data_IF_985923707949
#
_entry.id   IF_985923707949
#
_cell.length_a   1.000
_cell.length_b   1.000
_cell.length_c   1.000
_cell.angle_alpha   90.00
_cell.angle_beta   90.00
_cell.angle_gamma   90.00
#
_symmetry.space_group_name_H-M   'P 1'
#
loop_
_entity.id
_entity.type
_entity.pdbx_description
1 polymer ?
#
# COMPACT_ATOMS: atom_id res chain seq x y z
N UNK A 1 -1.05 21.82 -7.85
CA UNK A 1 0.26 21.34 -7.76
C UNK A 1 0.44 20.16 -7.58
N UNK A 2 0.57 18.91 -8.53
CA UNK A 2 0.69 17.52 -8.28
C UNK A 2 2.10 17.07 -7.38
N UNK A 3 2.23 16.48 -6.53
CA UNK A 3 3.52 16.17 -6.28
C UNK A 3 3.63 14.87 -5.82
N UNK A 4 4.22 14.49 -7.25
CA UNK A 4 4.50 12.57 -7.29
C UNK A 4 5.53 12.37 -6.26
N UNK A 5 6.42 13.41 -5.86
CA UNK A 5 7.27 12.84 -4.48
C UNK A 5 6.77 12.48 -3.50
N UNK A 6 5.84 13.05 -3.07
CA UNK A 6 5.53 13.33 -1.84
C UNK A 6 4.42 12.22 -1.99
N UNK A 7 2.87 12.06 -2.95
CA UNK A 7 2.17 10.68 -3.18
C UNK A 7 2.30 9.54 -3.25
N UNK A 8 3.09 9.29 -3.06
CA UNK A 8 3.82 7.49 -3.60
C UNK A 8 3.00 6.48 -2.88
N UNK A 9 3.03 6.72 -1.79
CA UNK A 9 2.20 5.91 -0.42
C UNK A 9 0.46 5.75 -0.85
N UNK A 10 0.55 7.04 -1.18
CA UNK A 10 -1.03 7.19 -1.46
C UNK A 10 -1.50 6.35 -2.93
N UNK A 11 -0.72 6.66 -3.14
CA UNK A 11 -1.02 5.90 -5.09
C UNK A 11 -0.97 4.32 -5.14
N UNK A 12 0.09 4.17 -4.49
CA UNK A 12 0.21 2.11 -3.93
C UNK A 12 -0.94 2.03 -3.53
N UNK A 13 -1.49 2.72 -2.11
CA UNK A 13 -2.67 2.25 -1.76
C UNK A 13 -3.99 2.32 -2.51
N UNK A 14 -3.84 3.51 -3.62
CA UNK A 14 -5.25 3.44 -4.43
C UNK A 14 -5.22 2.71 -4.83
N UNK A 15 -3.74 1.87 -5.44
CA UNK A 15 -3.57 0.86 -6.88
C UNK A 15 -3.93 -0.14 -5.86
N UNK A 16 -3.46 -0.54 -4.72
CA UNK A 16 -4.16 -1.55 -4.27
C UNK A 16 -5.72 -2.05 -3.61
N UNK A 17 -6.07 -0.56 -3.60
CA UNK A 17 -7.63 -0.56 -3.48
C UNK A 17 -8.53 -0.82 -4.54
N UNK A 18 -8.02 -0.21 -5.63
CA UNK A 18 -8.62 -0.41 -7.31
C UNK A 18 -8.64 -2.23 -7.45
N UNK A 19 -7.32 -2.40 -7.38
CA UNK A 19 -7.04 -3.95 -7.78
C UNK A 19 -8.15 -4.76 -7.26
N UNK A 20 -8.45 -4.84 -6.09
CA UNK A 20 -9.58 -5.12 -5.16
C UNK A 20 -10.76 -4.30 -5.25
N UNK A 21 -11.00 -3.93 -5.06
CA UNK A 21 -12.30 -3.75 -6.36
C UNK A 21 -12.47 -3.93 -7.67
N UNK A 22 -11.56 -4.43 -8.20
CA UNK A 22 -11.76 -5.27 -10.04
C UNK A 22 -12.28 -6.22 -9.37
N UNK A 23 -11.85 -6.89 -8.38
CA UNK A 23 -11.76 -8.46 -7.81
C UNK A 23 -13.61 -8.83 -7.63
N UNK A 24 -13.76 -7.69 -7.09
CA UNK A 24 -15.38 -7.87 -6.06
C UNK A 24 -15.80 -7.68 -7.05
N UNK A 25 -16.21 -6.74 -7.71
CA UNK A 25 -16.98 -5.63 -8.45
C UNK A 25 -17.27 -6.09 -10.00
N UNK A 26 -18.08 -6.64 -10.39
CA UNK A 26 -18.72 -7.40 -11.90
C UNK A 26 -18.88 -5.73 -12.95
N UNK A 27 -19.37 -5.31 -12.32
CA UNK A 27 -20.23 -4.10 -13.16
C UNK A 27 -19.40 -2.90 -11.88
N UNK A 28 -19.26 -1.90 -13.31
CA UNK A 28 -18.40 -0.54 -12.63
C UNK A 28 -19.09 0.45 -11.89
N UNK A 29 -20.61 -0.05 -11.48
CA UNK A 29 -21.44 0.89 -10.99
C UNK A 29 -21.65 1.00 -9.65
N UNK A 30 -20.83 -0.44 -9.05
CA UNK A 30 -21.71 -1.42 -7.66
C UNK A 30 -20.44 -0.72 -6.95
N UNK A 31 -19.12 -0.12 -7.31
CA UNK A 31 -18.04 -0.30 -6.44
C UNK A 31 -18.15 0.80 -5.44
N UNK A 32 -19.17 1.87 -5.11
CA UNK A 32 -19.74 2.38 -4.34
C UNK A 32 -19.87 1.72 -2.58
N UNK A 33 -20.63 0.61 -2.90
CA UNK A 33 -21.45 -0.53 -2.05
C UNK A 33 -20.29 -1.26 -1.60
N UNK A 34 -19.62 -2.01 -2.64
CA UNK A 34 -18.60 -2.89 -2.29
C UNK A 34 -17.13 -2.42 -1.84
N UNK A 35 -16.95 -0.75 -1.58
CA UNK A 35 -15.54 -0.57 -1.41
C UNK A 35 -15.41 -0.47 0.16
N UNK A 36 -16.16 -0.96 1.57
CA UNK A 36 -16.43 -1.32 2.56
C UNK A 36 -15.87 -2.68 2.50
N UNK A 37 -16.07 -3.71 1.53
CA UNK A 37 -15.86 -4.79 1.35
C UNK A 37 -14.17 -5.37 1.57
N UNK A 38 -14.07 -3.96 0.21
CA UNK A 38 -12.64 -3.98 -0.39
C UNK A 38 -11.83 -3.41 0.58
N UNK A 39 -12.31 -2.62 1.48
CA UNK A 39 -11.10 -2.04 2.16
C UNK A 39 -10.68 -2.92 3.79
N UNK A 40 -12.09 -3.86 3.79
CA UNK A 40 -11.94 -4.67 5.08
C UNK A 40 -11.16 -6.30 4.67
N UNK A 41 -10.92 -6.26 3.36
CA UNK A 41 -10.18 -7.14 3.11
C UNK A 41 -8.63 -7.13 3.05
N UNK A 42 -8.72 -5.55 2.47
CA UNK A 42 -7.48 -4.84 2.95
C UNK A 42 -6.65 -4.56 4.13
N UNK A 43 -7.47 -4.65 5.05
CA UNK A 43 -7.08 -4.38 6.75
C UNK A 43 -6.97 -5.97 7.16
N UNK A 44 -7.51 -6.96 6.82
CA UNK A 44 -7.19 -7.83 7.53
C UNK A 44 -6.59 -9.24 6.38
N UNK A 45 -5.93 -8.90 5.49
CA UNK A 45 -5.07 -9.52 4.65
C UNK A 45 -3.97 -9.38 5.27
N UNK A 46 -2.91 -10.39 5.51
CA UNK A 46 -1.27 -10.40 5.44
C UNK A 46 -0.14 -9.63 4.51
N UNK A 47 0.77 -8.70 5.38
CA UNK A 47 1.03 -8.25 4.19
C UNK A 47 2.39 -8.85 3.81
N UNK A 48 2.92 -9.19 2.42
CA UNK A 48 4.03 -9.78 2.31
C UNK A 48 5.30 -9.07 2.66
N UNK A 49 5.69 -7.86 2.67
CA UNK A 49 6.39 -7.23 3.73
C UNK A 49 6.89 -7.29 4.94
N UNK A 50 5.90 -7.22 5.18
CA UNK A 50 5.84 -7.11 6.62
C UNK A 50 5.42 -8.59 7.49
N UNK A 51 4.39 -9.29 6.92
CA UNK A 51 3.77 -10.46 8.00
C UNK A 51 2.91 -10.66 8.53
N UNK A 52 2.31 -9.31 8.73
CA UNK A 52 1.09 -8.90 9.50
C UNK A 52 -0.02 -8.44 8.53
N UNK A 53 -1.15 -7.87 9.45
CA UNK A 53 -2.20 -7.12 9.18
C UNK A 53 -2.14 -6.02 8.99
N UNK A 54 -2.88 -5.08 8.24
CA UNK A 54 -2.97 -3.26 8.80
C UNK A 54 -3.85 -3.06 9.72
N UNK A 55 -4.44 -4.37 10.45
CA UNK A 55 -5.62 -4.22 11.45
C UNK A 55 -4.37 -5.20 12.67
N UNK A 56 -3.99 -5.21 12.61
CA UNK A 56 -3.27 -5.91 14.30
C UNK A 56 -2.20 -4.68 14.37
N UNK A 57 -1.93 -4.07 13.58
CA UNK A 57 -0.56 -3.19 13.54
C UNK A 57 -1.76 -1.57 14.20
N UNK A 58 -2.37 -1.58 14.14
CA UNK A 58 -3.33 -0.36 14.30
C UNK A 58 -4.08 -0.78 15.93
N UNK A 59 -4.78 -2.09 16.10
CA UNK A 59 -5.51 -2.36 17.37
C UNK A 59 -4.28 -3.15 18.27
N UNK A 60 -3.44 -3.83 17.93
CA UNK A 60 -2.71 -4.74 18.54
C UNK A 60 -2.97 -6.38 18.98
N UNK A 61 -4.33 -6.43 18.00
CA UNK A 61 -4.90 -7.90 17.88
C UNK A 61 -5.52 -7.87 16.62
N UNK A 62 -5.39 -9.37 16.46
CA UNK A 62 -6.09 -9.92 14.84
C UNK A 62 -7.48 -9.43 15.31
N UNK A 63 -8.22 -9.19 13.98
CA UNK A 63 -9.46 -9.02 13.98
C UNK A 63 -10.24 -10.54 13.88
N UNK A 64 -11.53 -10.50 14.85
CA UNK A 64 -12.32 -11.75 14.67
C UNK A 64 -12.82 -12.26 13.46
N UNK A 65 -12.86 -12.95 12.41
CA UNK A 65 -13.47 -12.67 11.39
C UNK A 65 -14.77 -13.16 11.56
N UNK A 66 -15.51 -12.98 10.58
CA UNK A 66 -16.85 -12.87 10.42
C UNK A 66 -17.62 -14.79 10.56
N UNK A 67 -16.62 -15.65 9.78
CA UNK A 67 -16.82 -16.78 10.06
C UNK A 67 -16.34 -17.27 11.46
N UNK A 68 -15.69 -16.67 12.15
CA UNK A 68 -15.34 -17.54 13.62
C UNK A 68 -16.37 -17.22 14.23
N UNK A 69 -17.33 -16.11 14.20
CA UNK A 69 -18.28 -15.99 14.73
C UNK A 69 -19.57 -16.75 14.37
N UNK A 70 -20.03 -17.47 13.46
CA UNK A 70 -20.28 -18.75 13.31
C UNK A 70 -19.79 -19.87 14.06
N UNK A 71 -18.45 -20.34 13.28
CA UNK A 71 -17.63 -21.23 13.80
C UNK A 71 -16.90 -20.93 15.17
N UNK A 72 -17.53 -21.73 16.02
CA UNK A 72 -16.20 -21.07 17.60
C UNK A 72 -14.92 -21.48 17.35
N UNK A 73 -13.84 -20.25 16.85
CA UNK A 73 -12.82 -20.61 16.87
C UNK A 73 -11.97 -20.58 18.35
N UNK A 74 -10.45 -21.48 18.28
CA UNK A 74 -10.60 -21.66 19.45
C UNK A 74 -10.11 -20.63 20.08
N UNK A 75 -9.88 -19.34 19.59
CA UNK A 75 -9.51 -18.26 20.61
C UNK A 75 -10.79 -17.92 21.18
N UNK A 76 -11.57 -17.51 20.39
CA UNK A 76 -12.83 -17.41 21.58
C UNK A 76 -13.14 -18.49 22.52
N UNK A 77 -13.06 -19.51 22.31
CA UNK A 77 -13.20 -20.61 23.15
C UNK A 77 -12.40 -20.05 24.35
N UNK A 78 -11.03 -19.99 24.13
CA UNK A 78 -10.31 -19.53 25.38
C UNK A 78 -11.08 -18.20 25.77
N UNK A 79 -11.54 -17.28 25.26
CA UNK A 79 -11.10 -15.99 25.93
C UNK A 79 -12.63 -15.99 26.52
N UNK A 80 -13.87 -16.68 26.14
CA UNK A 80 -14.98 -16.97 27.01
C UNK A 80 -14.64 -17.90 28.18
N UNK A 81 -13.90 -18.73 29.02
CA UNK A 81 -13.29 -19.22 29.52
C UNK A 81 -12.31 -18.37 30.88
N UNK A 82 -11.94 -17.19 30.36
CA UNK A 82 -11.20 -16.22 31.10
C UNK A 82 -12.36 -15.65 32.16
N UNK A 83 -11.92 -15.18 32.93
CA UNK A 83 -12.66 -14.35 34.12
C UNK A 83 -12.56 -12.53 33.43
N UNK A 84 -13.19 -11.37 34.06
CA UNK A 84 -13.14 -10.33 33.24
C UNK A 84 -11.61 -9.93 33.92
N UNK A 85 -11.00 -9.95 34.77
CA UNK A 85 -9.91 -9.56 35.64
C UNK A 85 -8.63 -10.35 34.43
N UNK A 86 -8.67 -11.57 34.22
CA UNK A 86 -8.17 -11.89 33.19
C UNK A 86 -7.63 -11.74 32.01
N UNK A 87 -9.03 -11.56 31.41
CA UNK A 87 -9.46 -10.68 30.38
C UNK A 87 -8.57 -8.98 29.60
N UNK A 88 -8.77 -8.40 31.20
CA UNK A 88 -8.15 -7.21 30.97
C UNK A 88 -6.78 -7.30 31.18
N UNK A 89 -6.30 -8.29 32.07
CA UNK A 89 -5.22 -8.22 32.00
C UNK A 89 -3.87 -8.43 30.85
N UNK A 90 -4.81 -9.93 29.79
CA UNK A 90 -4.46 -10.31 28.64
C UNK A 90 -4.04 -9.18 28.01
N UNK A 91 -5.88 -8.02 27.60
CA UNK A 91 -5.87 -7.03 26.78
C UNK A 91 -4.27 -5.77 27.24
N UNK A 92 -4.04 -5.45 28.34
CA UNK A 92 -2.80 -4.98 29.03
C UNK A 92 -1.74 -5.53 28.12
N UNK A 93 -1.14 -6.84 28.36
CA UNK A 93 -0.13 -7.57 27.74
C UNK A 93 0.02 -7.03 26.29
N UNK A 94 -1.57 -7.55 25.73
CA UNK A 94 -1.66 -7.30 23.95
C UNK A 94 -1.39 -6.03 23.57
N UNK A 95 -1.31 -4.53 24.11
CA UNK A 95 -1.56 -3.28 24.02
C UNK A 95 0.08 -2.75 24.38
N UNK A 96 0.75 -3.53 25.14
CA UNK A 96 2.42 -3.34 25.92
C UNK A 96 3.46 -3.68 24.79
N UNK A 97 2.64 -5.11 24.04
CA UNK A 97 3.49 -5.69 22.84
C UNK A 97 2.79 -4.84 21.56
N UNK A 98 2.30 -4.10 21.70
CA UNK A 98 1.74 -3.28 19.87
C UNK A 98 2.93 -2.43 19.80
N UNK A 99 4.09 -1.47 20.13
CA UNK A 99 4.98 -0.83 20.17
C UNK A 99 6.03 -1.75 19.48
N UNK A 100 6.40 -2.85 19.99
CA UNK A 100 7.13 -3.88 19.48
C UNK A 100 6.99 -4.72 17.98
N UNK A 101 5.60 -4.94 17.95
CA UNK A 101 5.09 -5.27 17.01
C UNK A 101 5.18 -4.42 15.81
N UNK A 102 4.81 -3.38 15.79
CA UNK A 102 4.92 -2.27 15.30
C UNK A 102 6.35 -1.86 14.64
N UNK A 103 7.46 -2.17 15.42
CA UNK A 103 9.09 -1.72 15.49
C UNK A 103 9.62 -2.86 14.21
N UNK A 104 9.26 -4.07 15.02
CA UNK A 104 9.14 -5.42 13.76
C UNK A 104 8.82 -5.15 12.51
N UNK A 105 7.82 -4.56 12.50
CA UNK A 105 6.88 -4.74 11.41
C UNK A 105 7.53 -3.23 10.45
N UNK A 106 7.93 -2.47 11.18
CA UNK A 106 8.85 -1.25 10.07
C UNK A 106 10.13 -1.68 10.08
N UNK A 107 10.51 -2.35 11.01
CA UNK A 107 12.21 -2.91 10.31
C UNK A 107 11.93 -4.06 9.04
N UNK A 108 11.04 -4.83 9.18
CA UNK A 108 10.82 -5.67 8.05
C UNK A 108 9.96 -5.41 6.70
N UNK A 109 9.89 -3.96 6.97
CA UNK A 109 9.50 -3.35 5.76
C UNK A 109 10.49 -2.55 5.10
N UNK A 110 11.62 -1.62 5.75
CA UNK A 110 12.40 -1.10 5.73
C UNK A 110 13.49 -2.36 4.68
N UNK A 111 13.74 -3.30 5.16
CA UNK A 111 14.74 -4.16 4.69
C UNK A 111 13.93 -4.81 3.33
N UNK A 112 12.60 -4.98 3.10
CA UNK A 112 11.94 -5.07 2.11
C UNK A 112 12.16 -3.59 1.30
N UNK A 113 11.59 -2.79 1.22
CA UNK A 113 12.38 -1.91 0.79
C UNK A 113 13.75 -1.83 0.19
N UNK A 114 14.40 -1.86 1.47
CA UNK A 114 16.03 -1.83 0.84
C UNK A 114 16.32 -3.18 -0.47
N UNK A 115 15.95 -3.67 -0.28
CA UNK A 115 16.02 -5.18 -1.28
C UNK A 115 15.48 -4.61 -2.35
N UNK A 116 14.35 -3.74 -2.70
CA UNK A 116 13.87 -3.82 -3.75
C UNK A 116 14.34 -2.50 -4.08
N UNK A 117 14.91 -1.77 -3.60
CA UNK A 117 15.90 -0.59 -3.88
C UNK A 117 17.09 -1.05 -4.85
N UNK A 118 17.87 -1.99 -4.19
CA UNK A 118 19.35 -2.47 -5.16
C UNK A 118 18.48 -3.45 -5.93
N UNK A 119 17.68 -4.05 -5.98
CA UNK A 119 17.36 -5.09 -7.16
C UNK A 119 16.71 -3.98 -8.37
N UNK A 120 16.06 -3.17 -8.35
CA UNK A 120 15.84 -2.26 -9.48
C UNK A 120 17.06 -1.32 -9.85
N UNK A 121 18.02 -0.80 -8.65
CA UNK A 121 19.36 -0.50 -8.79
C UNK A 121 20.40 -0.79 -9.75
N UNK A 122 20.43 -1.99 -9.66
CA UNK A 122 21.03 -3.06 -10.55
C UNK A 122 20.55 -3.02 -12.01
N UNK A 123 19.99 -2.58 -12.40
CA UNK A 123 18.92 -2.55 -14.01
C UNK A 123 18.90 -0.77 -14.14
N UNK A 124 18.95 -0.53 -13.01
CA UNK A 124 19.49 1.23 -13.75
C UNK A 124 21.15 1.59 -14.18
N UNK A 125 21.16 2.09 -15.75
CA UNK A 125 22.73 2.81 -16.30
C UNK A 125 22.05 4.32 -15.23
N UNK A 126 22.88 4.54 -14.48
CA UNK A 126 23.06 6.00 -13.63
C UNK A 126 23.65 7.23 -15.22
N UNK A 127 23.08 7.95 -15.93
CA UNK A 127 23.77 8.81 -16.60
C UNK A 127 23.91 10.00 -15.90
N UNK A 128 24.78 10.40 -16.21
CA UNK A 128 24.96 11.87 -15.25
C UNK A 128 25.27 12.64 -16.52
N UNK A 129 24.86 13.81 -16.60
CA UNK A 129 25.01 15.15 -17.36
C UNK A 129 25.62 16.26 -16.94
N UNK A 130 26.03 16.63 -17.74
CA UNK A 130 27.17 17.40 -17.55
C UNK A 130 26.58 19.45 -18.36
N UNK A 131 26.97 20.50 -17.67
CA UNK A 131 26.52 21.44 -18.53
C UNK A 131 26.79 21.64 -19.72
N UNK A 132 25.82 21.92 -21.05
CA UNK A 132 26.30 21.68 -22.30
C UNK A 132 25.96 20.80 -22.65
N UNK A 133 25.59 19.41 -21.95
CA UNK A 133 24.77 18.25 -22.73
C UNK A 133 23.24 18.23 -23.34
N UNK A 134 24.06 17.87 -24.60
CA UNK A 134 22.60 17.94 -25.25
C UNK A 134 21.14 16.85 -24.67
N UNK A 135 20.54 16.99 -24.19
CA UNK A 135 18.96 16.34 -23.74
C UNK A 135 17.74 16.55 -24.49
N UNK A 136 17.46 15.10 -24.26
CA UNK A 136 15.67 15.47 -24.82
C UNK A 136 14.63 14.96 -23.42
N UNK A 137 13.84 16.50 -23.30
CA UNK A 137 13.11 16.50 -22.35
C UNK A 137 11.95 15.98 -23.13
N UNK A 138 11.13 15.08 -21.93
CA UNK A 138 10.21 14.58 -22.05
C UNK A 138 9.00 15.70 -21.92
N UNK A 139 8.10 15.57 -23.02
CA UNK A 139 7.14 16.51 -23.21
C UNK A 139 5.73 15.85 -22.54
N UNK A 140 5.96 16.32 -20.86
CA UNK A 140 4.89 16.10 -20.01
C UNK A 140 3.45 16.33 -20.57
N UNK A 141 2.04 15.92 -21.10
CA UNK A 141 1.08 16.55 -21.21
C UNK A 141 0.05 16.40 -19.86
N UNK A 142 0.16 18.01 -19.52
CA UNK A 142 -0.30 17.97 -17.53
C UNK A 142 -2.01 17.93 -17.65
N UNK A 143 -2.44 18.16 -19.37
CA UNK A 143 -3.85 18.20 -19.44
C UNK A 143 -4.51 17.21 -20.51
N UNK A 144 -5.05 16.13 -19.70
CA UNK A 144 -6.03 14.88 -20.41
C UNK A 144 -7.54 15.59 -20.95
N UNK A 145 -7.89 16.79 -21.62
CA UNK A 145 -8.47 17.39 -22.00
C UNK A 145 -8.39 18.00 -23.48
N UNK A 146 -9.45 16.88 -24.20
CA UNK A 146 -9.76 17.37 -25.91
C UNK A 146 -8.69 16.88 -26.75
N UNK A 147 -8.54 15.69 -27.16
CA UNK A 147 -8.89 15.13 -28.53
C UNK A 147 -8.15 15.84 -29.63
N UNK A 148 -6.78 16.17 -29.26
CA UNK A 148 -6.02 16.68 -30.29
C UNK A 148 -4.37 16.07 -29.70
N UNK A 149 -4.23 15.24 -29.63
CA UNK A 149 -2.80 14.87 -29.78
C UNK A 149 -2.93 13.10 -30.67
N UNK A 150 -2.13 14.28 -32.28
CA UNK A 150 -2.14 12.57 -33.11
C UNK A 150 -1.11 11.99 -32.73
N UNK A 151 -1.62 10.20 -33.12
CA UNK A 151 -0.55 9.61 -32.31
C UNK A 151 0.96 9.65 -33.19
N UNK A 152 0.89 10.59 -34.15
CA UNK A 152 2.16 11.07 -35.01
C UNK A 152 3.27 12.35 -34.04
N UNK A 153 3.01 12.83 -32.77
CA UNK A 153 3.37 13.77 -32.20
C UNK A 153 4.55 13.48 -31.68
N UNK A 154 5.81 13.82 -31.62
CA UNK A 154 6.98 13.33 -30.91
C UNK A 154 6.55 13.67 -29.80
N UNK A 155 7.11 12.39 -28.83
CA UNK A 155 6.61 12.33 -27.48
C UNK A 155 8.26 13.47 -26.56
N UNK A 156 8.84 13.74 -27.21
CA UNK A 156 9.87 14.60 -26.89
C UNK A 156 9.99 16.01 -27.48
N UNK A 157 10.62 17.20 -26.65
CA UNK A 157 11.14 18.41 -27.25
C UNK A 157 12.44 18.38 -27.45
N UNK A 158 12.35 19.23 -28.60
CA UNK A 158 14.12 19.73 -29.24
C UNK A 158 15.28 20.12 -27.83
N UNK A 159 16.18 19.07 -28.39
CA UNK A 159 17.43 19.10 -27.82
C UNK A 159 17.43 20.34 -26.57
N UNK A 160 17.73 20.55 -25.14
CA UNK A 160 17.67 20.92 -24.43
C UNK A 160 19.53 21.13 -24.01
N UNK A 161 20.14 22.17 -23.58
CA UNK A 161 21.45 22.01 -23.07
C UNK A 161 21.14 22.09 -21.92
N UNK A 162 21.91 21.01 -21.12
CA UNK A 162 22.23 21.17 -19.76
C UNK A 162 22.30 22.80 -19.02
N UNK A 163 21.84 23.67 -18.27
CA UNK A 163 22.54 24.72 -17.93
C UNK A 163 22.64 24.75 -16.17
#
# INVERSE_FOLDING_TARGET
MYNTAANGKAEAFNKRLCNLLKTIVSESRDWQERIGEALWAYQNTHRTPTGVTPYSLVYSVEVILPLEREIPSLRKAVQEKLTTKDNVKLRLQELKALDEKQLEAQQALECYQARMSKAFDKHVKLRSFQVGDLVLAVRRSIITTRHTENKFTPKWDVLEFVS
#
